data_IF_520047546829
#
_entry.id   IF_520047546829
#
_cell.length_a   1.000
_cell.length_b   1.000
_cell.length_c   1.000
_cell.angle_alpha   90.00
_cell.angle_beta   90.00
_cell.angle_gamma   90.00
#
_symmetry.space_group_name_H-M   'P 1'
#
loop_
_entity.id
_entity.type
_entity.pdbx_description
1 polymer ?
#
# COMPACT_ATOMS: atom_id res chain seq x y z
N UNK A 1 6.53 -20.96 0.05
CA UNK A 1 7.50 -21.69 -0.53
C UNK A 1 8.51 -20.93 -0.84
N UNK A 2 9.71 -21.82 -0.49
CA UNK A 2 11.09 -21.22 -0.95
C UNK A 2 11.26 -21.81 -1.83
N UNK A 3 11.47 -21.31 -2.71
CA UNK A 3 12.44 -21.93 -4.28
C UNK A 3 13.57 -22.07 -4.09
N UNK A 4 13.92 -23.18 -4.28
CA UNK A 4 15.23 -23.40 -4.29
C UNK A 4 16.27 -22.79 -5.32
N UNK A 5 16.28 -21.79 -5.48
CA UNK A 5 17.09 -20.76 -6.25
C UNK A 5 18.10 -20.65 -5.78
N UNK A 6 18.95 -20.87 -6.59
CA UNK A 6 20.67 -20.49 -6.07
C UNK A 6 20.44 -19.49 -5.74
N UNK A 7 21.30 -18.57 -4.74
CA UNK A 7 21.38 -16.91 -4.54
C UNK A 7 22.99 -16.81 -5.58
N UNK A 8 22.70 -15.49 -6.23
CA UNK A 8 24.15 -15.14 -6.71
C UNK A 8 24.85 -14.94 -6.08
N UNK A 9 26.20 -14.83 -7.07
CA UNK A 9 27.45 -14.82 -5.85
C UNK A 9 27.73 -12.83 -6.05
N UNK A 10 26.91 -12.41 -6.58
CA UNK A 10 26.82 -10.80 -6.86
C UNK A 10 25.76 -10.32 -5.20
N UNK A 11 24.54 -11.15 -5.11
CA UNK A 11 23.80 -10.88 -3.81
C UNK A 11 24.37 -11.32 -2.59
N UNK A 12 25.37 -12.27 -2.46
CA UNK A 12 25.96 -13.23 -1.57
C UNK A 12 27.39 -12.02 -1.19
N UNK A 13 27.76 -11.80 -2.27
CA UNK A 13 29.06 -10.27 -1.74
C UNK A 13 28.40 -9.41 -1.04
N UNK A 14 27.17 -8.41 -1.84
CA UNK A 14 26.12 -7.69 -1.27
C UNK A 14 26.19 -8.05 0.13
N UNK A 15 25.36 -9.03 0.84
CA UNK A 15 25.03 -9.36 2.35
C UNK A 15 26.53 -9.67 2.98
N UNK A 16 27.34 -9.92 2.47
CA UNK A 16 28.69 -9.85 3.54
C UNK A 16 29.35 -8.40 4.06
N UNK A 17 28.80 -7.68 2.35
CA UNK A 17 29.18 -5.75 2.53
C UNK A 17 28.37 -5.37 3.87
N UNK A 18 27.24 -5.96 3.41
CA UNK A 18 26.09 -5.03 4.50
C UNK A 18 26.51 -5.73 5.81
N UNK A 19 26.64 -6.98 6.23
CA UNK A 19 26.96 -7.77 7.47
C UNK A 19 28.18 -6.93 8.18
N UNK A 20 29.30 -6.70 7.25
CA UNK A 20 30.63 -5.84 7.71
C UNK A 20 30.27 -4.96 8.41
N UNK A 21 29.96 -3.94 7.77
CA UNK A 21 29.41 -2.17 7.55
C UNK A 21 28.74 -2.21 8.62
N UNK A 22 27.67 -2.79 8.52
CA UNK A 22 26.70 -2.61 10.31
C UNK A 22 27.09 -3.50 11.09
N UNK A 23 28.39 -4.34 11.21
CA UNK A 23 28.66 -5.01 12.26
C UNK A 23 27.82 -6.10 13.15
N UNK A 24 26.91 -6.64 12.34
CA UNK A 24 26.51 -7.14 12.79
C UNK A 24 26.93 -9.46 13.36
N UNK A 25 26.54 -9.36 14.54
CA UNK A 25 26.99 -10.51 15.29
C UNK A 25 26.49 -11.46 15.11
N UNK A 26 25.06 -11.63 15.20
CA UNK A 26 24.35 -12.46 14.66
C UNK A 26 23.15 -12.52 13.59
N UNK A 27 22.57 -13.54 12.97
CA UNK A 27 21.52 -13.32 12.13
C UNK A 27 20.40 -12.65 12.51
N UNK A 28 20.05 -12.41 13.89
CA UNK A 28 18.93 -11.99 14.25
C UNK A 28 19.53 -10.35 14.01
N UNK A 29 20.40 -9.76 14.51
CA UNK A 29 20.41 -8.16 14.27
C UNK A 29 20.65 -8.09 12.34
N UNK A 30 20.95 -8.78 11.71
CA UNK A 30 21.26 -8.58 9.90
C UNK A 30 19.47 -9.04 9.75
N UNK A 31 18.71 -9.57 10.12
CA UNK A 31 17.01 -9.54 9.67
C UNK A 31 16.12 -8.01 10.76
N UNK A 32 16.53 -7.82 11.69
CA UNK A 32 16.16 -6.87 12.65
C UNK A 32 16.75 -5.49 11.29
N UNK A 33 18.35 -5.21 10.72
CA UNK A 33 18.44 -4.29 9.91
C UNK A 33 17.40 -4.55 8.75
N UNK A 34 17.16 -6.18 7.99
CA UNK A 34 16.69 -5.75 6.92
C UNK A 34 15.14 -5.46 7.43
N UNK A 35 14.75 -5.49 8.77
CA UNK A 35 12.98 -5.04 8.46
C UNK A 35 12.79 -3.68 8.83
N UNK A 36 14.09 -3.22 9.63
CA UNK A 36 14.29 -1.26 9.62
C UNK A 36 14.14 -0.92 8.15
N UNK A 37 15.58 -1.51 7.07
CA UNK A 37 15.37 -1.07 5.95
C UNK A 37 13.94 -1.01 5.19
N UNK A 38 13.38 -2.06 5.49
CA UNK A 38 11.96 -2.21 4.41
C UNK A 38 11.00 -1.59 4.85
N UNK A 39 10.60 -1.40 6.27
CA UNK A 39 9.92 -0.11 6.94
C UNK A 39 10.10 1.20 6.52
N UNK A 40 11.46 1.22 6.51
CA UNK A 40 11.86 2.67 6.48
C UNK A 40 11.55 3.30 4.28
N UNK A 41 11.79 2.33 3.56
CA UNK A 41 11.85 2.49 2.22
C UNK A 41 10.16 2.49 2.25
N UNK A 42 9.44 1.73 2.73
CA UNK A 42 7.86 1.56 2.63
C UNK A 42 6.99 3.12 3.28
N UNK A 43 7.76 3.31 4.32
CA UNK A 43 7.13 4.80 5.19
C UNK A 43 7.67 5.91 4.26
N UNK A 44 8.81 5.80 3.36
CA UNK A 44 9.25 7.17 2.25
C UNK A 44 7.91 7.12 1.43
N UNK A 45 7.70 5.62 0.52
CA UNK A 45 6.82 6.09 -0.12
C UNK A 45 6.08 6.20 -0.50
N UNK A 46 4.94 5.57 0.75
CA UNK A 46 3.93 6.02 1.60
C UNK A 46 3.30 7.63 2.22
N UNK A 47 4.48 7.88 2.75
CA UNK A 47 4.63 9.72 2.85
C UNK A 47 4.32 10.42 1.35
N UNK A 48 5.53 9.79 0.62
CA UNK A 48 4.99 10.60 -0.97
C UNK A 48 3.62 10.59 -1.68
N UNK A 49 3.70 9.15 -1.20
CA UNK A 49 1.87 8.80 -2.06
C UNK A 49 0.86 9.91 -1.51
N UNK A 50 1.21 10.31 0.10
CA UNK A 50 0.42 11.12 0.70
C UNK A 50 -0.13 12.18 0.07
N UNK A 51 1.28 13.13 0.36
CA UNK A 51 1.79 14.14 -0.10
C UNK A 51 1.29 14.19 -1.54
N UNK A 52 1.21 13.34 -2.49
CA UNK A 52 0.70 13.67 -3.76
C UNK A 52 -1.01 13.40 -3.34
N UNK A 53 -1.58 12.74 -3.00
CA UNK A 53 -3.17 12.80 -2.60
C UNK A 53 -3.44 14.21 -2.60
N UNK A 54 -2.71 14.92 -1.04
CA UNK A 54 -3.34 15.90 -0.55
C UNK A 54 -2.88 16.93 -1.82
N UNK A 55 -1.94 17.04 -2.49
CA UNK A 55 -1.81 18.08 -3.46
C UNK A 55 -2.54 17.70 -4.68
N UNK A 56 -3.29 16.77 -5.24
CA UNK A 56 -4.14 16.59 -6.28
C UNK A 56 -5.49 16.11 -5.91
N UNK A 57 -6.22 15.80 -4.72
CA UNK A 57 -7.15 15.65 -4.80
C UNK A 57 -7.65 16.44 -3.48
N UNK A 58 -6.94 16.87 -2.42
CA UNK A 58 -7.33 17.43 -1.18
C UNK A 58 -7.84 16.72 -0.13
N UNK A 59 -7.45 15.28 -0.83
CA UNK A 59 -7.89 14.16 0.68
C UNK A 59 -6.74 13.51 0.82
N UNK A 60 -7.04 12.88 2.35
CA UNK A 60 -6.10 12.69 2.75
C UNK A 60 -6.19 10.73 3.32
N UNK A 61 -5.45 10.07 2.77
CA UNK A 61 -5.35 8.80 2.09
C UNK A 61 -5.57 7.91 3.38
N UNK A 62 -4.69 8.50 4.70
CA UNK A 62 -5.10 7.80 5.80
C UNK A 62 -6.36 7.67 7.02
N UNK A 63 -7.35 8.41 6.04
CA UNK A 63 -8.65 8.40 6.63
C UNK A 63 -9.49 7.26 5.90
N UNK A 64 -8.67 6.25 4.76
CA UNK A 64 -9.40 5.54 3.78
C UNK A 64 -9.11 4.37 4.25
N UNK A 65 -9.76 2.87 4.94
CA UNK A 65 -9.04 1.68 4.85
C UNK A 65 -8.57 1.10 3.53
N UNK A 66 -9.23 1.47 2.84
CA UNK A 66 -8.82 0.79 1.27
C UNK A 66 -8.92 1.87 0.08
N UNK A 67 -7.97 1.61 -0.74
CA UNK A 67 -7.65 2.00 -1.80
C UNK A 67 -8.63 2.86 -3.00
N UNK A 68 -9.68 1.83 -3.30
CA UNK A 68 -11.02 1.87 -4.36
C UNK A 68 -11.84 3.11 -2.83
N UNK A 69 -11.78 2.82 -2.29
CA UNK A 69 -12.70 4.06 -1.40
C UNK A 69 -12.35 5.26 -1.20
N UNK A 70 -10.68 5.44 -1.19
CA UNK A 70 -9.98 6.92 -1.26
C UNK A 70 -10.46 7.14 -3.07
N UNK A 71 -10.17 6.55 -3.53
CA UNK A 71 -10.45 6.80 -5.39
C UNK A 71 -12.05 7.28 -5.74
N UNK A 72 -12.75 6.30 -5.26
CA UNK A 72 -14.30 6.65 -5.28
C UNK A 72 -14.35 8.43 -4.76
N UNK A 73 -14.32 8.37 -3.60
CA UNK A 73 -14.51 9.56 -3.16
C UNK A 73 -13.33 10.90 -3.87
N UNK A 74 -12.33 10.62 -3.95
CA UNK A 74 -11.80 11.27 -4.99
C UNK A 74 -12.28 11.58 -6.81
N UNK A 75 -12.57 10.50 -7.28
CA UNK A 75 -13.79 10.57 -8.15
C UNK A 75 -15.13 11.61 -8.03
N UNK A 76 -15.64 11.49 -7.16
CA UNK A 76 -16.87 12.47 -6.69
C UNK A 76 -16.02 13.85 -6.50
N UNK A 77 -15.40 13.93 -6.04
CA UNK A 77 -14.93 15.19 -5.76
C UNK A 77 -14.79 15.85 -7.05
N UNK A 78 -13.75 15.27 -7.88
CA UNK A 78 -13.35 15.79 -9.24
C UNK A 78 -14.89 16.25 -10.11
N UNK A 79 -15.56 14.93 -10.10
CA UNK A 79 -16.98 15.51 -10.45
C UNK A 79 -17.85 15.88 -10.61
N UNK A 80 -17.43 16.52 -8.92
CA UNK A 80 -18.61 17.39 -8.53
C UNK A 80 -20.18 16.59 -8.45
N UNK A 81 -20.38 15.75 -8.94
CA UNK A 81 -21.71 14.82 -8.86
C UNK A 81 -21.68 14.69 -7.17
N UNK A 82 -23.34 14.58 -6.65
CA UNK A 82 -23.82 14.64 -5.35
C UNK A 82 -24.73 13.16 -5.81
N UNK A 83 -24.48 12.13 -5.58
CA UNK A 83 -25.02 10.55 -5.59
C UNK A 83 -26.39 10.65 -4.54
N UNK A 84 -27.28 10.41 -5.07
CA UNK A 84 -28.67 10.46 -4.38
C UNK A 84 -28.40 8.97 -3.84
N UNK A 85 -29.49 8.65 -3.11
CA UNK A 85 -29.89 7.50 -2.09
C UNK A 85 -30.57 6.66 -2.87
N UNK A 86 -29.51 5.49 -3.08
CA UNK A 86 -30.13 4.26 -4.34
C UNK A 86 -31.43 3.59 -3.46
N UNK A 87 -32.59 4.04 -4.45
CA UNK A 87 -33.79 3.45 -3.97
C UNK A 87 -34.03 2.07 -4.70
N UNK A 88 -33.65 2.10 -5.77
CA UNK A 88 -33.72 1.36 -6.39
C UNK A 88 -32.84 0.30 -6.14
N UNK A 89 -33.33 -1.24 -6.08
CA UNK A 89 -33.15 -2.76 -6.23
C UNK A 89 -31.74 -2.95 -6.86
N UNK A 90 -31.94 -2.61 -8.51
CA UNK A 90 -30.75 -3.03 -9.70
C UNK A 90 -30.03 -2.22 -9.48
N UNK A 91 -29.65 -0.60 -9.46
CA UNK A 91 -28.74 0.27 -8.75
C UNK A 91 -27.85 -0.37 -7.58
N UNK A 92 -28.55 -0.81 -6.53
CA UNK A 92 -27.57 -2.03 -5.49
C UNK A 92 -26.96 -2.93 -6.33
N UNK A 93 -27.67 -3.73 -6.66
CA UNK A 93 -26.99 -4.94 -7.21
C UNK A 93 -26.44 -5.01 -8.23
N UNK A 94 -25.85 -3.20 -9.21
CA UNK A 94 -25.25 -3.37 -10.12
C UNK A 94 -23.55 -2.98 -9.35
N UNK A 95 -23.99 -1.88 -8.34
CA UNK A 95 -23.05 -1.94 -7.28
C UNK A 95 -22.07 -2.91 -6.55
N UNK A 96 -22.75 -3.80 -6.34
CA UNK A 96 -22.58 -5.14 -5.61
C UNK A 96 -21.55 -6.27 -6.52
N UNK A 97 -21.87 -5.76 -7.85
CA UNK A 97 -21.29 -6.75 -8.75
C UNK A 97 -20.15 -6.57 -9.24
N UNK A 98 -19.96 -4.92 -9.08
CA UNK A 98 -19.02 -4.02 -9.65
C UNK A 98 -17.50 -4.55 -8.74
N UNK A 99 -18.19 -4.62 -7.22
CA UNK A 99 -17.47 -4.34 -5.75
C UNK A 99 -16.65 -5.99 -6.26
N UNK A 100 -15.58 -6.24 -6.94
CA UNK A 100 -14.22 -7.08 -7.11
C UNK A 100 -13.22 -6.72 -6.17
N UNK A 101 -13.37 -7.28 -5.23
CA UNK A 101 -12.23 -7.39 -4.25
C UNK A 101 -12.11 -6.76 -2.87
N UNK A 102 -13.21 -6.93 -1.97
CA UNK A 102 -13.82 -6.02 -0.99
C UNK A 102 -13.31 -4.66 -0.61
N UNK A 103 -14.02 -4.11 -1.75
CA UNK A 103 -14.29 -2.29 -1.31
C UNK A 103 -15.62 -2.64 0.20
N UNK A 104 -14.88 -1.93 1.49
CA UNK A 104 -15.48 -1.91 2.66
C UNK A 104 -16.34 -0.57 3.01
N UNK A 105 -17.43 -0.89 2.07
CA UNK A 105 -18.44 0.26 2.31
C UNK A 105 -19.48 0.44 3.01
N UNK A 106 -18.98 -1.02 4.09
CA UNK A 106 -20.19 -1.17 5.47
C UNK A 106 -18.96 -0.51 6.28
N UNK A 107 -19.54 0.92 6.78
CA UNK A 107 -19.70 1.72 8.41
C UNK A 107 -19.89 0.90 9.39
#
# INVERSE_FOLDING_TARGET
>A
MLYEKHVSDEDYVHAIEVWSHFNCATLSDYSDLYLKVDVLLLTDVMENFRDLCMSTYNLNLVYYYTTPGFTFDAMLRYTGVSLELLTDYDMVLFVEQGIRGGEGWFR
#
